data_IF_895137372515
#
_entry.id   IF_895137372515
#
_cell.length_a   1.000
_cell.length_b   1.000
_cell.length_c   1.000
_cell.angle_alpha   90.00
_cell.angle_beta   90.00
_cell.angle_gamma   90.00
#
_symmetry.space_group_name_H-M   'P 1'
#
loop_
_entity.id
_entity.type
_entity.pdbx_description
1 polymer ?
#
# COMPACT_ATOMS: atom_id res chain seq x y z
N UNK A 1 -7.91 -1.77 5.95
CA UNK A 1 -8.76 -0.73 6.35
C UNK A 1 -9.19 -0.02 5.37
N UNK A 2 -7.94 0.45 4.35
CA UNK A 2 -8.17 1.26 3.30
C UNK A 2 -8.68 0.00 2.35
N UNK A 3 -8.35 -0.33 1.74
CA UNK A 3 -8.99 -2.20 1.13
C UNK A 3 -10.11 -2.54 1.51
N UNK A 4 -10.64 -2.14 2.27
CA UNK A 4 -11.85 -2.88 2.96
C UNK A 4 -13.11 -1.84 2.52
N UNK A 5 -12.43 0.08 2.62
CA UNK A 5 -13.48 0.68 2.42
C UNK A 5 -13.80 0.57 1.06
N UNK A 6 -12.77 0.58 0.28
CA UNK A 6 -12.62 0.93 -1.56
C UNK A 6 -12.87 -0.27 -2.11
N UNK A 7 -12.92 -1.57 -2.01
CA UNK A 7 -13.20 -2.52 -2.63
C UNK A 7 -11.79 -2.86 -3.08
N UNK A 8 -10.96 -2.83 -3.33
CA UNK A 8 -10.03 -3.16 -3.65
C UNK A 8 -9.40 -4.54 -3.37
N UNK A 9 -9.10 -5.17 -4.18
CA UNK A 9 -8.69 -6.55 -4.17
C UNK A 9 -7.19 -6.77 -4.28
N UNK A 10 -6.70 -7.34 -3.82
CA UNK A 10 -5.33 -7.64 -2.49
C UNK A 10 -4.90 -8.93 -2.56
N UNK A 11 -3.71 -9.14 -3.23
CA UNK A 11 -3.55 -10.52 -3.17
C UNK A 11 -2.34 -11.13 -2.44
N UNK A 12 -2.00 -11.74 -1.86
CA UNK A 12 -0.19 -12.30 -1.33
C UNK A 12 0.17 -13.06 -2.32
N UNK A 13 1.33 -12.31 -2.86
CA UNK A 13 2.42 -13.27 -3.02
C UNK A 13 3.39 -13.95 -2.35
N UNK A 14 3.19 -15.34 -2.11
CA UNK A 14 4.15 -15.95 -1.38
C UNK A 14 5.64 -16.13 -2.09
N UNK A 15 5.52 -16.31 -2.93
CA UNK A 15 7.12 -16.05 -3.41
C UNK A 15 8.08 -14.44 -3.51
N UNK A 16 6.91 -13.38 -3.93
CA UNK A 16 7.76 -12.43 -3.85
C UNK A 16 8.08 -11.96 -2.52
N UNK A 17 7.22 -12.28 -1.67
CA UNK A 17 6.50 -12.35 0.26
C UNK A 17 6.08 -10.49 0.14
N UNK A 18 5.01 -10.70 -0.54
CA UNK A 18 4.43 -8.91 -0.88
C UNK A 18 3.33 -9.15 -1.04
N UNK A 19 2.09 -7.51 -0.85
CA UNK A 19 0.93 -8.14 -1.35
C UNK A 19 0.91 -7.04 -2.56
N UNK A 20 -0.30 -7.75 -3.21
CA UNK A 20 -0.49 -6.87 -4.53
C UNK A 20 -1.66 -6.35 -4.45
N UNK A 21 -1.91 -5.28 -5.52
CA UNK A 21 -3.30 -4.53 -5.20
C UNK A 21 -3.82 -4.58 -6.83
N UNK A 22 -5.18 -4.91 -7.31
CA UNK A 22 -5.18 -4.66 -8.11
C UNK A 22 -5.53 -3.02 -9.07
N UNK A 23 -4.86 -2.99 -10.12
CA UNK A 23 -4.45 -1.66 -10.57
C UNK A 23 -5.89 -0.87 -10.79
N UNK A 24 -6.75 -1.58 -11.50
CA UNK A 24 -8.16 -1.34 -11.95
C UNK A 24 -9.33 -0.69 -10.46
N UNK A 25 -8.73 -1.62 -10.03
CA UNK A 25 -9.79 -1.10 -8.85
C UNK A 25 -9.15 0.08 -7.79
N UNK A 26 -7.84 0.29 -7.85
CA UNK A 26 -7.19 1.53 -6.89
C UNK A 26 -7.88 2.71 -8.21
N UNK A 27 -7.70 2.52 -9.15
CA UNK A 27 -7.96 3.88 -10.23
C UNK A 27 -9.51 4.15 -9.77
N UNK A 28 -10.31 3.23 -10.11
CA UNK A 28 -11.91 3.12 -10.04
C UNK A 28 -11.95 3.82 -8.55
N UNK A 29 -11.43 3.55 -7.43
CA UNK A 29 -11.63 4.11 -5.94
C UNK A 29 -11.62 5.35 -6.13
N UNK A 30 -10.19 5.47 -6.90
CA UNK A 30 -9.61 7.74 -6.52
C UNK A 30 -9.82 8.32 -7.64
N UNK A 31 -10.76 7.55 -8.82
CA UNK A 31 -11.24 8.46 -9.47
C UNK A 31 -13.05 8.25 -10.09
N UNK A 32 -13.18 9.23 -10.91
CA UNK A 32 -15.12 8.83 -11.56
C UNK A 32 -14.80 7.87 -12.89
N UNK A 33 -13.65 7.56 -12.93
CA UNK A 33 -13.70 6.89 -14.60
C UNK A 33 -14.23 5.68 -14.68
N UNK A 34 -14.95 5.18 -15.79
CA UNK A 34 -15.81 4.42 -16.03
C UNK A 34 -14.68 3.64 -17.10
N UNK A 35 -13.80 3.57 -17.42
CA UNK A 35 -12.48 2.87 -17.48
C UNK A 35 -11.35 3.03 -17.34
N UNK A 36 -11.30 2.03 -15.88
CA UNK A 36 -10.09 2.63 -14.64
C UNK A 36 -8.79 2.09 -15.79
N UNK A 37 -8.81 0.83 -16.93
CA UNK A 37 -7.85 0.43 -17.91
C UNK A 37 -7.53 1.23 -18.76
N UNK A 38 -8.42 2.14 -19.36
CA UNK A 38 -7.95 3.60 -20.09
C UNK A 38 -7.61 4.49 -19.54
N UNK A 39 -8.14 4.77 -18.58
CA UNK A 39 -7.31 5.78 -17.85
C UNK A 39 -5.87 5.57 -17.42
N UNK A 40 -5.63 4.44 -17.24
CA UNK A 40 -4.25 3.96 -16.60
C UNK A 40 -3.03 3.92 -18.02
N UNK A 41 -3.68 3.82 -18.87
CA UNK A 41 -3.08 3.79 -20.40
C UNK A 41 -3.14 5.68 -20.34
N UNK A 42 -3.57 6.55 -19.96
CA UNK A 42 -3.88 7.54 -20.26
C UNK A 42 -2.89 8.48 -19.14
N UNK A 43 -2.95 8.41 -18.09
CA UNK A 43 -2.00 8.83 -16.95
C UNK A 43 -0.65 8.49 -17.54
N UNK A 44 -0.25 7.49 -17.80
CA UNK A 44 1.23 6.59 -18.47
C UNK A 44 1.44 7.63 -19.62
N UNK A 45 1.13 7.96 -20.76
CA UNK A 45 1.66 8.82 -21.37
C UNK A 45 1.12 10.45 -21.39
N UNK A 46 0.77 10.71 -20.25
CA UNK A 46 0.68 12.24 -19.41
C UNK A 46 1.73 12.50 -18.77
N UNK A 47 2.37 11.50 -17.99
CA UNK A 47 3.54 11.23 -17.19
C UNK A 47 4.90 10.44 -17.55
N UNK A 48 5.60 10.56 -17.99
CA UNK A 48 6.74 9.91 -18.42
C UNK A 48 7.35 9.13 -17.50
N UNK A 49 7.75 9.45 -16.21
CA UNK A 49 8.12 9.32 -15.02
C UNK A 49 7.21 8.03 -14.58
N UNK A 50 6.28 8.20 -14.48
CA UNK A 50 5.32 7.10 -14.21
C UNK A 50 5.10 5.64 -15.04
N UNK A 51 5.38 6.27 -16.41
CA UNK A 51 5.79 5.23 -17.10
C UNK A 51 6.82 4.43 -17.01
N UNK A 52 7.72 5.12 -17.13
CA UNK A 52 8.97 4.38 -17.08
C UNK A 52 9.91 3.72 -15.60
N UNK A 53 8.99 4.47 -14.37
CA UNK A 53 8.73 3.85 -13.12
C UNK A 53 7.79 2.10 -13.23
N UNK A 54 6.54 2.07 -13.97
CA UNK A 54 5.81 1.45 -13.88
C UNK A 54 6.54 0.14 -14.79
N UNK A 55 7.33 0.59 -16.04
CA UNK A 55 7.92 -0.53 -16.62
C UNK A 55 8.88 -1.50 -16.08
N UNK A 56 10.09 -0.30 -15.25
CA UNK A 56 10.78 -0.47 -14.51
C UNK A 56 9.88 -1.58 -13.00
N UNK A 57 9.40 -1.75 -12.73
CA UNK A 57 8.40 -2.51 -11.79
C UNK A 57 7.77 -3.62 -12.56
N UNK A 58 7.61 -4.70 -12.11
CA UNK A 58 7.04 -6.27 -12.13
C UNK A 58 5.29 -5.80 -12.14
N UNK A 59 4.59 -5.34 -12.79
CA UNK A 59 3.32 -5.54 -12.51
C UNK A 59 2.21 -7.24 -13.39
N UNK A 60 2.61 -7.79 -12.49
CA UNK A 60 2.23 -8.94 -12.71
C UNK A 60 0.45 -9.14 -12.51
N UNK A 61 0.28 -10.08 -13.68
CA UNK A 61 -1.42 -10.26 -13.72
C UNK A 61 -1.43 -11.65 -12.42
N UNK A 62 -2.12 -11.26 -11.51
CA UNK A 62 -3.04 -12.19 -10.71
C UNK A 62 -4.79 -12.60 -10.78
N UNK A 63 -4.36 -13.91 -10.54
CA UNK A 63 -6.03 -14.64 -10.73
C UNK A 63 -6.97 -14.08 -9.52
N UNK A 64 -8.25 -13.48 -9.49
CA UNK A 64 -8.77 -13.26 -8.39
C UNK A 64 -10.53 -14.04 -9.21
N UNK A 65 -11.32 -14.80 -7.99
CA UNK A 65 -12.19 -15.57 -8.09
C UNK A 65 -13.58 -14.08 -7.83
N UNK A 66 -14.28 -14.23 -8.85
CA UNK A 66 -15.35 -12.79 -9.32
C UNK A 66 -16.51 -14.09 -8.28
N UNK A 67 -17.30 -12.73 -7.78
CA UNK A 67 -19.03 -13.24 -7.44
C UNK A 67 -19.59 -14.36 -8.03
N UNK A 68 -19.22 -14.46 -9.50
CA UNK A 68 -19.77 -15.29 -10.59
C UNK A 68 -19.03 -16.71 -10.37
N UNK A 69 -18.01 -16.91 -9.56
CA UNK A 69 -17.04 -18.34 -9.55
C UNK A 69 -16.08 -18.34 -10.42
N UNK A 70 -16.17 -17.55 -11.12
CA UNK A 70 -15.33 -17.51 -12.50
C UNK A 70 -13.56 -16.61 -11.93
N UNK A 71 -12.96 -17.40 -12.36
CA UNK A 71 -11.66 -16.64 -12.16
C UNK A 71 -10.98 -15.31 -13.23
N UNK A 72 -11.14 -14.55 -12.81
CA UNK A 72 -10.41 -13.61 -13.40
C UNK A 72 -8.76 -12.94 -13.47
N UNK A 73 -8.21 -12.63 -14.43
CA UNK A 73 -7.07 -12.14 -14.60
C UNK A 73 -6.94 -10.92 -14.46
N UNK A 74 -6.17 -10.26 -13.57
CA UNK A 74 -6.20 -8.87 -13.62
C UNK A 74 -4.74 -8.26 -12.94
N UNK A 75 -3.75 -7.20 -13.83
CA UNK A 75 -3.20 -6.52 -13.22
C UNK A 75 -2.60 -6.06 -12.61
N UNK A 76 -1.80 -5.94 -11.42
CA UNK A 76 -1.38 -5.74 -9.87
C UNK A 76 0.07 -5.28 -10.19
N UNK A 77 -0.35 -4.45 -8.93
CA UNK A 77 1.17 -3.81 -8.69
C UNK A 77 1.47 -3.64 -6.86
N UNK A 78 2.84 -3.89 -6.54
CA UNK A 78 2.85 -3.62 -5.02
C UNK A 78 3.03 -2.38 -4.53
N UNK A 79 3.04 -1.93 -3.32
CA UNK A 79 2.25 -1.09 -2.31
C UNK A 79 3.49 0.31 -2.63
N UNK A 80 4.84 0.33 -3.07
CA UNK A 80 5.53 0.86 -3.53
C UNK A 80 5.12 1.86 -4.64
N UNK A 81 4.43 0.73 -5.97
CA UNK A 81 4.34 1.50 -7.07
C UNK A 81 2.85 1.49 -6.96
N UNK A 82 2.05 1.10 -6.37
CA UNK A 82 0.72 1.72 -5.71
C UNK A 82 1.07 3.09 -5.30
N UNK A 83 1.65 3.57 -4.29
CA UNK A 83 1.86 4.27 -3.75
C UNK A 83 2.37 5.54 -4.77
N UNK A 84 2.98 5.48 -5.88
CA UNK A 84 3.50 6.22 -7.02
C UNK A 84 2.76 6.52 -7.87
N UNK A 85 1.90 5.65 -7.99
CA UNK A 85 0.88 5.60 -9.19
C UNK A 85 -0.09 6.63 -7.98
N UNK A 86 -0.83 6.91 -7.09
CA UNK A 86 -1.54 7.47 -6.45
C UNK A 86 -1.19 9.09 -6.49
N UNK A 87 0.27 9.52 -6.42
CA UNK A 87 0.45 10.76 -6.37
C UNK A 87 0.69 11.30 -7.68
N UNK A 88 0.29 11.12 -8.91
CA UNK A 88 0.27 11.20 -10.31
C UNK A 88 -1.04 11.48 -10.86
N UNK A 89 -1.95 10.63 -9.75
CA UNK A 89 -3.04 10.83 -10.43
C UNK A 89 -4.20 11.92 -9.55
N UNK A 90 -4.53 12.95 -10.69
CA UNK A 90 -4.73 14.56 -10.45
C UNK A 90 -6.46 14.50 -9.62
N UNK A 91 -6.97 13.45 -9.40
CA UNK A 91 -8.39 13.54 -9.08
C UNK A 91 -8.29 14.15 -7.79
N UNK A 92 -9.51 14.91 -7.58
CA UNK A 92 -10.12 15.66 -6.23
C UNK A 92 -10.44 14.33 -5.14
N UNK A 93 -11.10 12.74 -5.22
CA UNK A 93 -10.79 12.19 -4.86
C UNK A 93 -9.88 11.33 -4.33
N UNK A 94 -8.45 11.63 -4.58
CA UNK A 94 -6.88 11.21 -4.27
C UNK A 94 -6.37 12.00 -3.42
N UNK A 95 -6.83 13.03 -3.13
CA UNK A 95 -6.14 14.32 -2.26
C UNK A 95 -6.09 13.71 -1.19
N UNK A 96 -7.60 13.47 -0.46
CA UNK A 96 -7.44 12.54 0.97
C UNK A 96 -6.22 12.07 1.01
N UNK A 97 -5.83 11.05 0.44
CA UNK A 97 -5.38 10.04 0.40
C UNK A 97 -3.67 10.31 0.04
N UNK A 98 -3.32 11.36 -0.59
CA UNK A 98 -1.95 12.19 -0.99
C UNK A 98 -2.06 12.97 0.40
N UNK A 99 -2.56 13.82 0.85
CA UNK A 99 -2.89 14.14 2.20
C UNK A 99 -2.21 13.09 3.37
N UNK A 100 -2.69 12.07 3.00
CA UNK A 100 -2.32 11.04 4.61
C UNK A 100 -1.08 10.19 3.91
N UNK A 101 -0.32 10.44 2.94
CA UNK A 101 0.65 10.12 2.29
C UNK A 101 1.51 10.96 2.90
N UNK A 102 1.58 12.38 2.67
CA UNK A 102 2.82 12.97 3.34
C UNK A 102 2.57 13.39 4.37
N UNK A 103 1.63 12.84 5.21
CA UNK A 103 1.86 13.01 6.51
C UNK A 103 2.56 11.51 7.27
N UNK A 104 2.04 10.71 6.78
CA UNK A 104 3.16 9.16 7.12
C UNK A 104 4.54 9.53 6.70
N UNK A 105 5.04 10.46 5.29
CA UNK A 105 6.44 10.48 4.95
C UNK A 105 6.80 11.15 5.92
N UNK A 106 6.10 12.35 6.50
CA UNK A 106 6.50 12.91 7.51
C UNK A 106 7.39 12.47 8.82
N UNK A 107 6.25 11.74 9.39
CA UNK A 107 6.41 10.99 10.41
C UNK A 107 7.58 10.01 10.80
N UNK A 108 7.71 9.33 9.29
CA UNK A 108 9.16 8.26 9.28
C UNK A 108 9.88 9.30 9.19
N UNK A 109 10.32 10.40 8.42
CA UNK A 109 11.49 11.24 8.37
C UNK A 109 11.74 11.78 9.99
N UNK A 110 10.98 12.25 10.71
CA UNK A 110 10.77 12.59 12.06
C UNK A 110 11.06 11.25 13.30
N UNK A 111 10.86 10.04 12.72
CA UNK A 111 11.10 8.86 13.52
C UNK A 111 12.55 8.45 13.26
N UNK A 112 13.10 8.64 11.92
CA UNK A 112 14.37 8.81 11.36
C UNK A 112 15.29 9.84 12.23
N UNK A 113 15.20 10.87 12.66
CA UNK A 113 15.44 11.86 13.42
C UNK A 113 15.94 11.39 14.50
N UNK A 114 14.80 10.83 15.17
CA UNK A 114 14.04 10.57 16.66
C UNK A 114 13.76 9.70 16.69
N UNK A 115 14.53 8.24 17.17
CA UNK A 115 14.23 6.70 17.23
C UNK A 115 13.43 6.78 18.06
N UNK A 116 12.98 7.42 19.34
CA UNK A 116 11.92 7.00 20.04
C UNK A 116 10.92 7.53 19.88
N UNK A 117 10.58 8.43 18.78
CA UNK A 117 9.13 8.55 18.75
C UNK A 117 8.60 6.83 17.59
N UNK A 118 10.21 6.59 16.80
CA UNK A 118 9.64 5.06 16.40
C UNK A 118 8.95 4.04 17.32
N UNK A 119 9.84 3.94 18.19
CA UNK A 119 9.68 3.15 19.55
C UNK A 119 8.35 3.18 20.24
N UNK A 120 7.80 4.70 20.16
CA UNK A 120 6.05 5.02 20.63
C UNK A 120 5.16 4.40 20.05
N UNK A 121 5.30 4.98 18.37
CA UNK A 121 4.70 4.17 17.30
C UNK A 121 4.11 2.83 16.93
N UNK A 122 5.48 2.25 18.00
CA UNK A 122 5.42 0.83 17.83
C UNK A 122 4.52 0.21 18.29
N UNK A 123 4.84 1.04 20.36
CA UNK A 123 4.17 0.34 21.07
C UNK A 123 2.34 0.58 20.85
N UNK A 124 2.02 2.05 20.24
CA UNK A 124 0.78 1.96 19.72
C UNK A 124 0.11 1.31 19.04
N UNK A 125 0.72 0.96 17.44
CA UNK A 125 0.36 0.33 16.79
C UNK A 125 0.32 -1.69 17.73
N UNK A 126 1.19 -2.03 18.72
CA UNK A 126 0.89 -3.08 19.04
C UNK A 126 -0.80 -2.90 20.11
N UNK A 127 -0.72 -2.04 20.50
CA UNK A 127 -1.91 -1.97 21.40
C UNK A 127 -3.28 -1.80 20.38
N UNK A 128 -3.30 -0.90 19.20
CA UNK A 128 -4.08 -0.84 18.35
C UNK A 128 -4.75 -1.90 17.06
N UNK A 129 -3.28 -3.20 17.35
CA UNK A 129 -3.48 -4.47 16.71
C UNK A 129 -4.24 -5.19 18.47
N UNK A 130 -4.34 -5.16 19.40
CA UNK A 130 -5.24 -5.56 20.31
C UNK A 130 -4.17 -6.29 20.93
N UNK A 131 -2.37 -6.15 21.13
CA UNK A 131 -1.93 -7.16 21.79
C UNK A 131 -1.93 -6.30 23.60
N UNK A 132 -1.93 -7.40 24.30
CA UNK A 132 -1.79 -6.69 26.22
C UNK A 132 -0.34 -6.07 26.12
N UNK A 133 -0.25 -5.26 27.65
CA UNK A 133 0.52 -4.79 27.29
C UNK A 133 2.12 -5.58 28.47
N UNK A 134 1.17 -6.96 28.79
CA UNK A 134 2.13 -7.99 29.12
C UNK A 134 3.14 -8.42 27.94
N UNK A 135 2.16 -8.89 27.45
CA UNK A 135 2.54 -9.59 26.02
C UNK A 135 3.81 -8.37 24.71
N UNK A 136 3.18 -7.07 24.86
CA UNK A 136 4.61 -6.08 24.41
C UNK A 136 5.80 -6.36 25.07
N UNK A 137 5.54 -6.11 26.58
CA UNK A 137 7.05 -6.29 27.50
C UNK A 137 7.59 -7.27 27.33
N UNK A 138 7.08 -8.50 26.98
CA UNK A 138 7.65 -9.99 26.76
C UNK A 138 8.36 -9.40 25.42
N UNK A 139 7.69 -9.40 24.77
CA UNK A 139 8.40 -9.13 22.82
C UNK A 139 9.38 -8.05 22.92
N UNK A 140 9.24 -6.99 23.77
CA UNK A 140 10.48 -5.81 23.31
C UNK A 140 11.61 -6.85 23.89
N UNK A 141 11.62 -7.72 25.25
CA UNK A 141 12.99 -8.32 25.63
C UNK A 141 13.31 -8.98 25.35
N UNK A 142 12.22 -10.11 24.26
CA UNK A 142 12.87 -11.01 23.26
C UNK A 142 13.54 -10.45 22.07
N UNK A 143 13.07 -9.40 21.74
CA UNK A 143 14.25 -8.74 20.65
C UNK A 143 15.38 -7.35 20.99
N UNK A 144 15.04 -7.35 22.17
CA UNK A 144 16.77 -7.08 23.07
C UNK A 144 17.44 -7.92 22.76
N UNK A 145 17.39 -9.24 23.10
CA UNK A 145 18.14 -10.18 23.61
C UNK A 145 18.63 -10.69 22.30
N UNK A 146 17.48 -10.61 21.13
CA UNK A 146 18.04 -11.46 19.68
C UNK A 146 19.14 -10.30 19.18
N UNK A 147 19.13 -8.95 19.75
CA UNK A 147 20.00 -7.99 19.05
C UNK A 147 21.67 -8.55 19.30
N UNK A 148 21.54 -9.05 20.50
CA UNK A 148 22.61 -8.85 21.53
C UNK A 148 23.50 -10.08 21.02
N UNK A 149 22.88 -11.49 20.40
CA UNK A 149 23.57 -12.75 19.99
C UNK A 149 23.86 -12.29 18.61
#
# INVERSE_FOLDING_TARGET
KISEEMQIRTVWDEVQEKWYFCINDVIAALTDSKDPAEYFKKIRRRDSELDDFVRGTNCPPHQFIATDGKRHSAKCMDLQSLLRLVQAIPSKKAEPFKRWLAQVGAERIQQMQDPELGIQQSLMDYKRLGYSDNWINQRLKSIEICIYI
#
